data_IF_853868273008
#
_entry.id   IF_853868273008
#
_cell.length_a   1.000
_cell.length_b   1.000
_cell.length_c   1.000
_cell.angle_alpha   90.00
_cell.angle_beta   90.00
_cell.angle_gamma   90.00
#
_symmetry.space_group_name_H-M   'P 1'
#
loop_
_entity.id
_entity.type
_entity.pdbx_description
1 polymer ?
#
# COMPACT_ATOMS: atom_id res chain seq x y z
N UNK A 1 -22.55 -34.19 -3.90
CA UNK A 1 -21.84 -34.77 -4.61
C UNK A 1 -22.03 -36.34 -5.72
N UNK A 2 -23.54 -36.05 -5.19
CA UNK A 2 -24.19 -37.49 -5.77
C UNK A 2 -25.09 -37.02 -7.22
N UNK A 3 -25.50 -36.20 -7.36
CA UNK A 3 -26.19 -35.29 -8.45
C UNK A 3 -25.43 -34.82 -9.70
N UNK A 4 -23.82 -34.63 -9.82
CA UNK A 4 -23.30 -34.46 -11.04
C UNK A 4 -22.16 -35.38 -11.50
N UNK A 5 -22.77 -36.92 -11.19
CA UNK A 5 -22.11 -38.10 -12.30
C UNK A 5 -22.28 -38.02 -13.57
N UNK A 6 -23.36 -37.04 -14.00
CA UNK A 6 -23.55 -37.12 -15.33
C UNK A 6 -23.20 -35.70 -16.29
N UNK A 7 -22.75 -34.69 -16.12
CA UNK A 7 -22.54 -33.40 -16.68
C UNK A 7 -20.77 -33.77 -17.27
N UNK A 8 -20.71 -34.33 -18.36
CA UNK A 8 -19.17 -34.07 -19.36
C UNK A 8 -18.90 -32.88 -18.64
N UNK A 9 -17.18 -32.92 -18.43
CA UNK A 9 -16.69 -31.57 -18.45
C UNK A 9 -16.57 -30.80 -17.00
N UNK A 10 -16.42 -30.91 -16.07
CA UNK A 10 -16.98 -30.18 -14.44
C UNK A 10 -15.49 -29.19 -14.83
N UNK A 11 -14.65 -28.86 -15.37
CA UNK A 11 -13.33 -27.84 -15.63
C UNK A 11 -14.03 -26.67 -16.48
N UNK A 12 -15.01 -26.93 -17.35
CA UNK A 12 -15.69 -25.64 -17.90
C UNK A 12 -16.78 -25.03 -17.34
N UNK A 13 -17.36 -25.83 -16.47
CA UNK A 13 -18.73 -25.13 -15.94
C UNK A 13 -18.05 -24.47 -14.44
N UNK A 14 -17.23 -25.12 -13.72
CA UNK A 14 -16.23 -24.34 -12.88
C UNK A 14 -15.64 -23.08 -13.29
N UNK A 15 -15.02 -23.16 -14.38
CA UNK A 15 -14.28 -21.73 -15.17
C UNK A 15 -15.76 -20.92 -15.10
N UNK A 16 -16.69 -20.99 -15.97
CA UNK A 16 -17.59 -20.04 -16.02
C UNK A 16 -18.05 -19.39 -15.27
N UNK A 17 -18.37 -20.17 -14.05
CA UNK A 17 -18.49 -19.92 -12.62
C UNK A 17 -17.98 -18.74 -11.90
N UNK A 18 -16.50 -19.08 -12.32
CA UNK A 18 -15.17 -18.13 -11.64
C UNK A 18 -15.64 -16.73 -12.44
N UNK A 19 -15.42 -17.19 -13.81
CA UNK A 19 -15.78 -16.15 -14.54
C UNK A 19 -16.50 -15.00 -14.44
N UNK A 20 -17.62 -15.53 -14.24
CA UNK A 20 -19.08 -15.01 -14.49
C UNK A 20 -19.46 -13.96 -12.40
N UNK A 21 -18.23 -14.78 -11.40
CA UNK A 21 -18.36 -14.06 -10.31
C UNK A 21 -17.57 -13.25 -10.41
N UNK A 22 -16.77 -13.01 -11.10
CA UNK A 22 -15.46 -11.73 -10.97
C UNK A 22 -15.75 -10.82 -11.87
N UNK A 23 -17.17 -11.14 -12.91
CA UNK A 23 -17.33 -9.98 -14.05
C UNK A 23 -18.54 -9.52 -12.97
N UNK A 24 -19.44 -10.09 -12.24
CA UNK A 24 -20.17 -9.35 -11.16
C UNK A 24 -20.01 -8.74 -10.33
N UNK A 25 -18.62 -9.06 -9.58
CA UNK A 25 -18.02 -7.91 -8.78
C UNK A 25 -17.11 -6.69 -9.52
N UNK A 26 -17.06 -6.94 -10.80
CA UNK A 26 -16.41 -5.88 -11.44
C UNK A 26 -17.72 -5.12 -11.99
N UNK A 27 -18.28 -5.43 -12.43
CA UNK A 27 -19.74 -4.44 -12.79
C UNK A 27 -20.13 -3.31 -11.81
N UNK A 28 -19.96 -4.49 -10.55
CA UNK A 28 -20.23 -2.78 -9.55
C UNK A 28 -19.78 -2.33 -9.16
N UNK A 29 -18.56 -2.42 -9.34
CA UNK A 29 -17.12 -1.39 -8.98
C UNK A 29 -16.91 -0.38 -10.28
N UNK A 30 -17.64 -0.98 -11.28
CA UNK A 30 -17.09 0.06 -12.36
C UNK A 30 -18.31 1.08 -12.36
N UNK A 31 -19.56 0.58 -11.74
CA UNK A 31 -20.51 1.78 -11.84
C UNK A 31 -20.32 2.55 -10.06
N UNK A 32 -19.80 2.55 -9.44
CA UNK A 32 -19.25 2.62 -8.28
C UNK A 32 -17.70 3.80 -8.68
N UNK A 33 -17.25 3.41 -9.29
CA UNK A 33 -16.05 4.39 -9.85
C UNK A 33 -16.39 5.48 -10.98
N UNK A 34 -17.50 4.81 -11.77
CA UNK A 34 -18.20 6.03 -12.53
C UNK A 34 -18.89 6.87 -12.05
N UNK A 35 -19.67 6.76 -11.13
CA UNK A 35 -20.29 7.97 -9.95
C UNK A 35 -19.27 8.75 -9.44
N UNK A 36 -18.34 8.38 -9.06
CA UNK A 36 -17.02 8.97 -8.24
C UNK A 36 -16.16 9.63 -9.51
N UNK A 37 -15.72 9.51 -10.16
CA UNK A 37 -15.56 10.30 -11.47
C UNK A 37 -15.71 11.56 -11.72
N UNK A 38 -17.53 11.31 -12.25
CA UNK A 38 -18.41 12.36 -12.32
C UNK A 38 -18.44 13.57 -11.03
N UNK A 39 -18.38 13.07 -9.63
CA UNK A 39 -18.73 13.79 -8.46
C UNK A 39 -17.02 14.45 -8.32
N UNK A 40 -15.98 13.80 -8.35
CA UNK A 40 -14.58 14.44 -8.73
C UNK A 40 -14.88 15.82 -9.52
N UNK A 41 -15.00 15.51 -10.78
CA UNK A 41 -15.34 16.65 -11.92
C UNK A 41 -15.94 18.18 -11.77
N UNK A 42 -16.76 17.51 -10.71
CA UNK A 42 -17.92 18.36 -10.10
C UNK A 42 -17.25 19.58 -9.13
N UNK A 43 -16.81 19.09 -8.24
CA UNK A 43 -15.95 19.21 -6.84
C UNK A 43 -14.44 20.59 -7.74
N UNK A 44 -13.66 20.29 -8.25
CA UNK A 44 -12.46 20.35 -9.35
C UNK A 44 -13.13 22.08 -9.90
N UNK A 45 -14.27 22.34 -9.99
CA UNK A 45 -15.03 23.67 -10.83
C UNK A 45 -15.56 24.85 -9.40
N UNK A 46 -15.32 24.20 -8.84
CA UNK A 46 -15.45 25.19 -7.55
C UNK A 46 -14.47 25.33 -7.06
N UNK A 47 -13.65 25.50 -6.73
CA UNK A 47 -12.26 25.55 -5.87
C UNK A 47 -10.92 26.62 -6.89
N UNK A 48 -11.39 27.00 -8.20
CA UNK A 48 -10.67 27.77 -9.13
C UNK A 48 -11.37 29.53 -8.89
N UNK A 49 -12.14 29.85 -7.82
CA UNK A 49 -12.36 30.71 -8.15
C UNK A 49 -12.09 31.78 -7.02
N UNK A 50 -11.02 31.66 -5.94
CA UNK A 50 -10.60 32.58 -4.95
C UNK A 50 -9.20 33.20 -5.48
N UNK A 51 -9.05 34.07 -5.99
CA UNK A 51 -7.74 34.99 -6.01
C UNK A 51 -7.52 35.38 -4.96
N UNK A 52 -6.91 35.20 -4.19
CA UNK A 52 -6.21 35.57 -3.05
C UNK A 52 -5.16 36.41 -3.12
N UNK A 53 -4.76 37.58 -3.73
CA UNK A 53 -3.69 38.27 -3.73
C UNK A 53 -2.95 38.65 -2.23
N UNK A 54 -1.76 38.00 -2.31
CA UNK A 54 -1.06 37.90 -1.09
C UNK A 54 0.11 38.91 -1.61
N UNK A 55 0.21 40.18 -1.68
CA UNK A 55 0.84 41.15 -2.02
C UNK A 55 2.19 40.83 -0.59
N UNK A 56 3.63 40.80 -0.74
CA UNK A 56 4.50 41.11 -0.41
C UNK A 56 4.45 42.07 1.02
N UNK A 57 4.80 41.89 2.13
CA UNK A 57 5.45 42.38 3.35
C UNK A 57 6.53 40.85 4.05
N UNK A 58 7.40 40.98 3.83
CA UNK A 58 8.49 40.13 4.67
C UNK A 58 9.79 39.98 4.28
N UNK A 59 9.97 41.48 3.17
CA UNK A 59 11.55 42.14 3.24
C UNK A 59 11.48 43.09 4.51
N UNK A 60 12.50 42.32 5.59
CA UNK A 60 13.10 42.88 6.19
C UNK A 60 13.09 42.40 7.76
N UNK A 61 13.48 40.96 7.24
CA UNK A 61 14.40 40.63 9.23
C UNK A 61 14.97 39.19 8.96
N UNK A 62 16.39 39.91 8.90
CA UNK A 62 17.37 38.70 8.85
C UNK A 62 18.49 38.87 7.98
N UNK A 63 18.91 39.64 7.52
CA UNK A 63 20.25 40.28 6.50
C UNK A 63 21.48 39.93 7.39
N UNK A 64 21.63 40.08 8.41
CA UNK A 64 23.08 39.73 9.43
C UNK A 64 23.47 38.54 9.82
N UNK A 65 23.49 37.82 9.54
CA UNK A 65 24.01 36.47 10.49
C UNK A 65 24.75 35.51 9.11
N UNK A 66 24.47 35.62 8.28
CA UNK A 66 25.83 34.68 7.34
C UNK A 66 26.30 35.33 6.53
N UNK A 67 27.65 36.04 6.96
CA UNK A 67 28.93 36.20 5.66
C UNK A 67 28.78 35.49 4.21
N UNK A 68 28.58 33.79 4.60
CA UNK A 68 28.83 33.33 3.46
C UNK A 68 27.52 32.78 2.99
N UNK A 69 27.36 32.60 1.05
CA UNK A 69 26.35 32.64 0.77
C UNK A 69 25.75 31.41 0.99
N UNK A 70 24.47 31.15 0.85
CA UNK A 70 23.83 29.94 0.62
C UNK A 70 23.93 29.02 -0.04
N UNK A 71 23.66 27.95 -0.27
CA UNK A 71 23.65 26.81 -1.14
C UNK A 71 22.91 27.01 -2.52
N UNK A 72 22.18 27.31 -2.11
CA UNK A 72 20.73 27.92 -2.80
C UNK A 72 21.30 28.81 -3.60
N UNK A 73 21.82 29.88 -3.23
CA UNK A 73 22.43 31.28 -3.64
C UNK A 73 23.43 31.04 -4.75
N UNK A 74 24.54 29.86 -4.13
CA UNK A 74 25.98 29.49 -5.43
C UNK A 74 24.74 28.83 -6.32
N UNK A 75 23.91 27.35 -6.26
CA UNK A 75 23.35 26.93 -7.23
C UNK A 75 22.60 27.69 -8.12
N UNK A 76 21.96 28.84 -7.25
CA UNK A 76 20.98 29.90 -8.39
C UNK A 76 22.03 30.92 -9.32
N UNK A 77 22.66 30.92 -8.99
CA UNK A 77 24.16 31.81 -9.84
C UNK A 77 24.65 31.12 -11.45
N UNK A 78 24.77 29.62 -10.81
CA UNK A 78 25.21 28.45 -11.64
C UNK A 78 24.18 28.32 -12.77
N UNK A 79 22.61 28.33 -11.94
CA UNK A 79 21.41 28.17 -12.70
C UNK A 79 21.64 28.94 -13.90
N UNK A 80 21.63 30.42 -13.24
CA UNK A 80 21.01 31.58 -14.45
C UNK A 80 22.36 31.68 -15.42
N UNK A 81 23.69 31.56 -15.09
CA UNK A 81 24.90 31.76 -16.16
C UNK A 81 25.12 30.89 -17.01
N UNK A 82 24.44 29.98 -16.73
CA UNK A 82 24.60 28.65 -18.15
C UNK A 82 26.41 28.52 -18.51
N UNK A 83 27.12 28.96 -17.71
CA UNK A 83 28.85 29.37 -18.06
C UNK A 83 29.54 28.62 -16.96
N UNK A 84 30.41 28.21 -16.80
CA UNK A 84 32.00 27.60 -16.26
C UNK A 84 32.11 28.83 -15.49
N UNK A 85 31.94 28.82 -14.44
CA UNK A 85 32.73 30.10 -13.82
C UNK A 85 33.30 29.80 -12.14
N UNK A 86 34.47 30.73 -12.33
CA UNK A 86 35.94 30.36 -10.79
C UNK A 86 35.06 30.87 -9.49
N UNK A 87 35.59 30.49 -8.79
CA UNK A 87 35.41 30.55 -7.05
C UNK A 87 35.34 31.96 -6.96
N UNK A 88 35.74 33.00 -7.61
CA UNK A 88 35.97 34.49 -7.38
C UNK A 88 34.85 34.59 -8.62
N UNK A 89 34.54 34.24 -9.53
CA UNK A 89 33.75 34.90 -10.29
C UNK A 89 32.21 34.62 -9.50
N UNK A 90 32.24 33.62 -9.17
CA UNK A 90 30.63 33.32 -8.49
C UNK A 90 30.89 34.04 -6.91
N UNK A 91 31.90 34.06 -6.37
CA UNK A 91 32.17 35.73 -4.87
C UNK A 91 31.78 36.67 -5.43
N UNK A 92 32.19 37.13 -6.32
CA UNK A 92 32.10 38.71 -7.18
C UNK A 92 30.70 38.70 -7.61
N UNK A 93 29.64 37.85 -7.98
CA UNK A 93 28.21 38.06 -8.05
C UNK A 93 27.61 37.55 -7.18
N UNK A 94 27.93 36.83 -6.16
CA UNK A 94 27.23 37.27 -4.55
C UNK A 94 27.37 38.67 -4.02
N UNK A 95 28.26 39.05 -4.00
CA UNK A 95 28.81 40.45 -2.88
C UNK A 95 29.72 39.47 -1.84
N UNK A 96 30.39 38.39 -2.43
CA UNK A 96 31.19 37.81 -1.30
C UNK A 96 32.73 38.59 -0.94
N UNK A 97 32.76 39.05 0.19
CA UNK A 97 34.11 39.79 0.57
C UNK A 97 35.23 39.18 0.35
N UNK A 98 36.24 39.83 0.25
CA UNK A 98 37.58 39.14 -0.26
C UNK A 98 38.46 38.40 1.05
N UNK A 99 38.03 38.49 2.46
CA UNK A 99 38.14 38.11 3.43
C UNK A 99 37.63 36.91 3.60
N UNK A 100 36.59 36.56 2.95
CA UNK A 100 35.63 35.28 3.02
C UNK A 100 35.49 34.04 2.04
N UNK A 101 36.25 34.53 0.85
CA UNK A 101 36.51 33.44 0.28
C UNK A 101 37.10 32.31 0.55
N UNK A 102 37.98 31.81 1.76
CA UNK A 102 38.01 30.74 1.88
C UNK A 102 37.18 30.11 2.45
N UNK A 103 35.91 30.35 3.32
CA UNK A 103 34.71 29.75 3.59
C UNK A 103 34.13 29.60 2.87
N UNK A 104 34.34 30.37 1.61
CA UNK A 104 33.23 30.34 0.30
C UNK A 104 33.51 28.84 -0.26
N UNK A 105 35.00 28.65 -0.34
CA UNK A 105 35.38 27.82 -1.54
C UNK A 105 35.52 26.51 -0.53
N UNK A 106 35.59 26.57 0.61
CA UNK A 106 34.97 25.22 1.48
C UNK A 106 33.75 24.87 1.23
N UNK A 107 32.93 25.73 0.90
CA UNK A 107 31.62 25.48 1.10
C UNK A 107 31.42 25.27 -0.86
N UNK A 108 31.78 25.41 -1.73
CA UNK A 108 31.96 24.89 -3.18
C UNK A 108 32.76 23.65 -3.36
N UNK A 109 33.74 23.31 -2.26
CA UNK A 109 33.99 21.66 -2.27
C UNK A 109 33.82 21.08 -1.47
N UNK A 110 32.85 21.65 -0.58
CA UNK A 110 31.36 20.21 0.22
C UNK A 110 30.45 20.24 -0.95
N UNK A 111 29.79 21.38 -1.51
CA UNK A 111 28.66 20.91 -3.34
C UNK A 111 29.47 20.21 -3.76
N UNK A 112 31.07 20.19 -4.13
CA UNK A 112 31.37 19.34 -5.11
C UNK A 112 31.29 18.10 -4.52
N UNK A 113 31.94 17.69 -3.07
CA UNK A 113 31.85 16.68 -3.04
C UNK A 113 30.26 15.73 -2.77
N UNK A 114 29.47 16.69 -2.17
CA UNK A 114 27.97 16.28 -2.40
C UNK A 114 27.23 16.13 -3.48
N UNK A 115 27.76 16.54 -4.53
CA UNK A 115 27.83 15.81 -6.25
C UNK A 115 26.24 16.92 -6.57
N UNK A 116 26.37 17.90 -5.95
CA UNK A 116 25.76 19.43 -6.61
C UNK A 116 26.25 20.48 -8.01
N UNK A 117 27.49 20.42 -7.87
CA UNK A 117 28.43 20.96 -8.66
C UNK A 117 29.85 20.29 -9.25
N UNK A 118 30.55 20.37 -10.43
CA UNK A 118 31.37 19.98 -10.51
C UNK A 118 32.56 20.77 -10.90
N UNK A 119 33.83 20.25 -10.57
CA UNK A 119 34.77 21.39 -11.38
C UNK A 119 35.79 20.75 -12.49
N UNK A 120 35.97 21.69 -13.48
CA UNK A 120 37.15 21.21 -14.42
C UNK A 120 38.71 21.39 -13.90
N UNK A 121 39.63 20.74 -14.68
CA UNK A 121 41.17 20.88 -14.49
C UNK A 121 41.32 22.32 -13.81
N UNK A 122 40.86 23.84 -14.75
CA UNK A 122 41.17 24.63 -14.23
C UNK A 122 40.38 25.60 -13.43
N UNK A 123 39.88 24.77 -12.31
CA UNK A 123 39.30 25.29 -11.28
C UNK A 123 37.72 25.97 -11.66
N UNK A 124 37.22 26.06 -12.24
CA UNK A 124 35.98 26.19 -13.13
C UNK A 124 34.57 25.24 -12.45
N UNK A 125 33.59 25.93 -11.94
CA UNK A 125 32.36 25.36 -11.13
C UNK A 125 31.76 25.14 -12.40
N UNK A 126 30.97 24.13 -12.48
CA UNK A 126 29.42 23.81 -13.21
C UNK A 126 28.13 23.39 -12.47
N UNK A 127 27.45 24.12 -12.94
CA UNK A 127 26.12 22.23 -12.17
C UNK A 127 26.44 20.98 -12.66
N UNK A 128 26.52 20.02 -11.52
CA UNK A 128 26.71 18.69 -11.68
C UNK A 128 25.47 17.80 -13.08
N UNK A 129 25.71 17.60 -13.85
CA UNK A 129 24.95 17.56 -15.52
C UNK A 129 24.37 16.58 -14.53
N UNK A 130 22.72 17.00 -15.17
CA UNK A 130 21.43 16.51 -14.56
C UNK A 130 21.41 14.91 -15.06
N UNK A 131 22.05 14.57 -16.34
CA UNK A 131 22.30 13.49 -16.81
C UNK A 131 22.93 12.53 -16.08
N UNK A 132 23.58 12.35 -14.78
CA UNK A 132 24.05 11.94 -14.05
C UNK A 132 23.28 11.19 -12.72
N UNK A 133 22.13 11.86 -12.36
CA UNK A 133 21.58 12.01 -11.40
C UNK A 133 20.08 11.26 -11.61
N UNK A 134 20.22 9.82 -11.12
CA UNK A 134 18.62 9.41 -11.30
C UNK A 134 17.90 8.61 -9.69
N UNK A 135 16.51 9.09 -10.64
CA UNK A 135 15.82 8.81 -8.72
C UNK A 135 14.54 7.67 -8.90
N UNK A 136 14.49 7.14 -7.56
CA UNK A 136 14.56 5.42 -7.82
C UNK A 136 13.58 5.25 -5.79
N UNK A 137 13.35 4.11 -6.22
CA UNK A 137 13.20 3.48 -4.55
C UNK A 137 14.89 2.49 -4.11
N UNK A 138 14.90 2.68 -2.86
CA UNK A 138 15.70 1.92 -2.52
C UNK A 138 15.59 0.55 -2.14
N UNK A 139 15.88 -0.83 -2.78
CA UNK A 139 15.81 -1.92 -2.08
C UNK A 139 16.91 -2.73 -1.55
N UNK A 140 17.05 -3.35 -0.60
CA UNK A 140 18.19 -3.18 0.36
C UNK A 140 18.43 -4.71 0.09
N UNK A 141 19.45 -5.15 0.15
CA UNK A 141 19.76 -6.81 0.77
C UNK A 141 20.41 -6.84 1.88
N UNK A 142 20.01 -8.12 2.22
CA UNK A 142 20.52 -8.76 3.59
C UNK A 142 21.76 -8.38 3.69
N UNK A 143 22.86 -9.04 2.98
CA UNK A 143 24.00 -8.59 3.43
C UNK A 143 24.79 -7.03 3.35
N UNK A 144 24.09 -5.86 3.96
CA UNK A 144 24.56 -4.81 3.67
C UNK A 144 24.38 -3.76 2.56
N UNK A 145 24.21 -3.90 1.21
CA UNK A 145 24.59 -3.70 -0.06
C UNK A 145 22.78 -3.20 -0.75
N UNK A 146 22.41 -2.53 -1.50
CA UNK A 146 20.93 -2.14 -2.10
C UNK A 146 21.24 -2.15 -3.69
N UNK A 147 20.44 -1.65 -3.86
CA UNK A 147 19.87 -1.09 -5.49
C UNK A 147 19.13 0.33 -5.38
N UNK A 148 18.92 1.32 -6.64
CA UNK A 148 18.07 2.13 -6.66
C UNK A 148 17.58 1.60 -7.59
N UNK A 149 16.26 1.10 -7.56
CA UNK A 149 15.76 0.81 -8.17
C UNK A 149 14.97 2.03 -9.35
N UNK A 150 15.16 1.99 -10.42
CA UNK A 150 14.67 3.56 -11.33
C UNK A 150 13.22 4.15 -11.71
N UNK A 151 12.38 4.71 -11.21
CA UNK A 151 11.10 4.67 -11.59
C UNK A 151 10.97 4.95 -13.32
N UNK A 152 12.07 5.39 -14.37
CA UNK A 152 11.78 5.32 -15.34
C UNK A 152 12.25 3.91 -16.24
N UNK A 153 12.34 3.31 -15.22
CA UNK A 153 12.68 1.34 -15.90
C UNK A 153 14.12 1.31 -16.60
N UNK A 154 14.92 2.38 -16.02
CA UNK A 154 16.46 1.84 -16.48
C UNK A 154 17.02 0.89 -15.66
N UNK A 155 18.12 0.59 -16.25
CA UNK A 155 18.94 -0.57 -15.00
C UNK A 155 19.42 0.00 -13.57
N UNK A 156 19.26 -1.23 -13.00
CA UNK A 156 19.37 -0.63 -11.26
C UNK A 156 20.47 -0.06 -11.05
N UNK A 157 20.72 0.70 -10.28
CA UNK A 157 21.84 1.56 -9.47
C UNK A 157 22.64 0.66 -8.03
N UNK A 158 23.65 0.07 -8.23
CA UNK A 158 24.19 -0.21 -7.13
C UNK A 158 24.75 0.55 -5.98
N UNK A 159 23.91 0.06 -4.92
CA UNK A 159 24.39 0.94 -3.75
C UNK A 159 25.20 0.20 -2.87
N UNK A 160 26.09 0.47 -2.58
CA UNK A 160 27.38 -0.28 -1.42
C UNK A 160 27.12 0.16 -0.08
N UNK A 161 27.71 -0.74 1.30
CA UNK A 161 26.89 -0.72 2.17
C UNK A 161 26.68 0.96 2.82
N UNK A 162 28.28 1.87 2.41
CA UNK A 162 28.29 2.66 2.83
C UNK A 162 27.70 3.86 2.55
N UNK A 163 26.45 3.50 1.29
CA UNK A 163 25.46 4.51 1.10
C UNK A 163 24.40 4.06 1.91
N UNK A 164 24.37 2.29 1.79
CA UNK A 164 22.71 1.93 2.82
C UNK A 164 22.90 2.13 4.64
N UNK A 165 24.29 2.58 4.80
CA UNK A 165 23.52 3.26 6.17
C UNK A 165 23.09 4.37 6.58
N UNK A 166 23.03 5.30 5.11
CA UNK A 166 21.79 6.61 5.61
C UNK A 166 20.60 6.53 5.17
N UNK A 167 20.15 5.21 4.38
CA UNK A 167 18.11 4.65 3.91
C UNK A 167 17.79 3.63 4.65
N UNK A 168 16.85 3.55 4.42
CA UNK A 168 15.71 1.99 4.90
C UNK A 168 15.52 1.90 3.38
N UNK A 169 15.06 0.22 3.55
CA UNK A 169 14.68 -0.48 2.42
C UNK A 169 13.33 0.41 2.23
N UNK A 170 13.34 0.68 0.58
CA UNK A 170 11.87 1.47 0.23
C UNK A 170 11.81 2.83 0.58
N UNK A 171 12.98 3.68 0.67
CA UNK A 171 13.09 4.90 0.49
C UNK A 171 13.46 5.42 -0.44
N UNK A 172 12.95 6.35 -0.75
CA UNK A 172 12.63 7.60 -2.46
C UNK A 172 13.87 8.31 -2.47
N UNK A 173 15.03 8.02 -3.33
CA UNK A 173 15.94 8.84 -3.17
C UNK A 173 16.56 9.31 -4.63
N UNK A 174 17.55 10.40 -4.78
CA UNK A 174 18.03 11.06 -5.89
C UNK A 174 19.76 10.39 -5.65
N UNK A 175 20.29 9.52 -6.55
CA UNK A 175 21.35 8.93 -6.50
C UNK A 175 22.24 9.50 -7.26
N UNK A 176 23.52 9.83 -7.64
CA UNK A 176 24.59 10.31 -8.46
C UNK A 176 25.45 8.99 -8.75
N UNK A 177 25.26 8.97 -9.94
CA UNK A 177 26.14 7.45 -11.00
C UNK A 177 27.91 7.96 -10.13
N UNK A 178 28.57 7.24 -10.17
CA UNK A 178 29.87 7.27 -9.30
C UNK A 178 30.95 6.57 -10.24
N UNK A 179 30.38 5.76 -10.80
CA UNK A 179 31.35 4.51 -11.78
C UNK A 179 30.46 3.12 -11.93
N UNK A 180 31.80 2.16 -11.94
CA UNK A 180 30.91 1.03 -12.09
C UNK A 180 31.89 0.38 -10.97
N UNK A 181 31.19 -0.88 -10.35
CA UNK A 181 31.67 -2.19 -9.12
C UNK A 181 32.76 -3.02 -9.98
N UNK A 182 33.37 -3.96 -9.32
CA UNK A 182 34.30 -4.85 -9.58
C UNK A 182 33.70 -5.99 -11.04
N UNK A 183 32.23 -5.81 -10.50
CA UNK A 183 31.58 -6.48 -12.03
C UNK A 183 30.87 -6.08 -12.87
N UNK A 184 31.01 -4.83 -13.21
CA UNK A 184 30.30 -3.83 -14.51
C UNK A 184 29.21 -3.11 -14.08
N UNK A 185 29.00 -3.42 -12.90
CA UNK A 185 27.51 -2.69 -12.61
C UNK A 185 27.67 -1.25 -12.14
N UNK A 186 26.78 -0.12 -12.62
CA UNK A 186 26.78 0.82 -12.14
C UNK A 186 26.77 1.43 -10.73
N UNK A 187 27.67 2.11 -10.04
CA UNK A 187 28.10 1.93 -8.60
C UNK A 187 27.22 3.70 -8.27
N UNK A 188 26.10 3.82 -7.23
CA UNK A 188 25.56 4.84 -7.28
C UNK A 188 25.85 5.74 -5.26
N UNK A 189 26.07 7.57 -5.42
CA UNK A 189 25.98 7.76 -4.20
C UNK A 189 24.23 8.44 -4.06
N UNK A 190 24.30 8.04 -2.64
CA UNK A 190 22.87 8.82 -2.72
C UNK A 190 23.05 10.28 -1.89
N UNK A 191 22.21 11.10 -2.39
CA UNK A 191 22.59 12.96 -2.73
C UNK A 191 21.66 12.94 -2.23
N UNK A 192 20.36 12.87 -2.58
CA UNK A 192 19.62 13.74 -1.67
C UNK A 192 18.06 12.64 -1.30
N UNK A 193 17.51 12.31 -0.44
CA UNK A 193 16.13 11.44 0.23
C UNK A 193 15.18 12.53 -0.30
N UNK A 194 14.41 12.08 -1.28
CA UNK A 194 13.21 12.98 -1.48
C UNK A 194 11.79 12.33 -0.36
N UNK A 195 11.65 10.98 0.18
CA UNK A 195 10.85 10.56 0.83
C UNK A 195 10.82 9.20 1.50
N UNK A 196 11.02 9.40 3.06
CA UNK A 196 11.13 7.87 3.68
C UNK A 196 9.93 7.06 3.74
N UNK A 197 10.29 5.99 3.56
CA UNK A 197 9.16 4.79 3.37
C UNK A 197 8.55 4.23 4.91
N UNK A 198 9.52 4.50 5.76
CA UNK A 198 9.52 3.80 7.01
C UNK A 198 9.44 4.86 8.07
N UNK A 199 8.27 4.90 9.07
CA UNK A 199 8.00 5.35 9.83
C UNK A 199 8.19 3.98 11.03
N UNK A 200 7.71 3.00 10.77
CA UNK A 200 7.29 1.86 11.44
C UNK A 200 8.29 1.29 11.58
N UNK A 201 8.75 0.13 12.07
CA UNK A 201 9.85 -1.21 12.39
C UNK A 201 9.43 -1.86 13.85
N UNK A 202 9.38 -3.26 12.95
CA UNK A 202 8.91 -4.40 14.04
C UNK A 202 10.63 -5.09 14.19
N UNK A 203 10.40 -5.51 15.26
CA UNK A 203 12.12 -6.05 15.85
C UNK A 203 11.67 -6.72 17.14
N UNK A 204 12.57 -7.40 17.39
CA UNK A 204 13.08 -7.82 18.70
C UNK A 204 14.24 -7.01 19.42
N UNK A 205 13.31 -6.86 20.77
CA UNK A 205 14.23 -5.69 21.80
C UNK A 205 15.08 -6.87 22.41
N UNK A 206 16.15 -6.07 22.56
CA UNK A 206 17.36 -6.71 22.99
C UNK A 206 18.19 -5.69 23.59
N UNK A 207 18.91 -6.50 24.74
CA UNK A 207 19.34 -5.34 25.98
C UNK A 207 21.09 -5.35 25.89
N UNK A 208 22.25 -4.83 24.97
CA UNK A 208 23.22 -5.13 24.91
C UNK A 208 24.45 -4.06 25.96
N UNK A 209 24.73 -4.76 27.04
CA UNK A 209 25.62 -4.02 28.04
C UNK A 209 24.69 -2.70 28.53
N UNK A 210 23.71 -2.73 28.70
CA UNK A 210 23.06 -1.47 29.14
C UNK A 210 21.70 -0.84 28.25
N UNK A 211 22.85 -1.08 26.71
CA UNK A 211 21.84 -0.65 25.72
C UNK A 211 20.84 -1.28 25.26
N UNK A 212 19.31 -0.34 24.84
CA UNK A 212 18.83 -1.35 24.33
C UNK A 212 18.90 -0.81 22.72
N UNK A 213 18.46 -2.19 22.17
CA UNK A 213 18.16 -2.18 21.06
C UNK A 213 17.31 -2.72 20.10
N UNK A 214 16.54 -2.83 19.03
CA UNK A 214 15.62 -3.83 18.23
C UNK A 214 16.47 -3.67 17.19
N UNK A 215 16.32 -5.46 16.83
CA UNK A 215 17.16 -6.12 15.91
C UNK A 215 15.75 -6.38 14.78
N UNK A 216 15.88 -5.61 13.65
CA UNK A 216 14.28 -5.71 12.67
C UNK A 216 14.17 -7.00 12.72
N UNK A 217 12.97 -7.58 12.01
CA UNK A 217 12.26 -8.86 11.80
C UNK A 217 12.69 -8.80 10.39
N UNK A 218 12.96 -8.11 9.51
CA UNK A 218 13.33 -8.00 8.32
C UNK A 218 14.45 -7.53 8.04
N UNK A 219 15.30 -8.73 7.54
CA UNK A 219 16.82 -8.41 7.31
C UNK A 219 17.04 -7.63 5.98
N UNK A 220 15.70 -7.14 5.46
CA UNK A 220 15.88 -5.76 4.18
C UNK A 220 17.05 -4.70 5.04
N UNK A 221 17.00 -4.63 6.75
CA UNK A 221 17.42 -3.68 7.59
C UNK A 221 18.63 -3.96 7.75
N UNK A 222 19.72 -3.96 7.60
CA UNK A 222 21.29 -3.32 7.72
C UNK A 222 21.91 -3.77 9.04
N UNK A 223 20.81 -2.77 9.70
CA UNK A 223 21.34 -2.08 10.83
C UNK A 223 20.39 -2.27 12.08
N UNK A 224 20.93 -2.60 13.22
CA UNK A 224 19.88 -2.19 14.53
C UNK A 224 19.09 -0.83 15.01
N UNK A 225 18.07 -0.26 15.43
CA UNK A 225 17.11 0.74 15.58
C UNK A 225 17.84 0.49 17.37
N UNK A 226 18.17 2.08 17.85
CA UNK A 226 18.67 2.66 19.27
C UNK A 226 17.14 2.42 19.52
N UNK A 227 17.13 2.14 21.15
CA UNK A 227 15.80 2.62 21.35
C UNK A 227 15.74 4.23 22.50
N UNK A 228 15.05 4.64 21.94
CA UNK A 228 14.83 6.55 23.01
C UNK A 228 14.68 6.05 24.41
N UNK A 229 15.16 5.89 25.21
CA UNK A 229 14.61 5.74 26.60
C UNK A 229 14.97 4.13 26.54
N UNK A 230 13.72 4.21 27.99
CA UNK A 230 13.58 3.22 28.88
C UNK A 230 12.86 2.22 28.07
N UNK A 231 12.55 1.14 27.67
CA UNK A 231 11.91 0.12 26.97
C UNK A 231 10.56 -0.25 28.03
N UNK A 232 10.11 0.76 29.09
CA UNK A 232 8.88 0.52 29.62
C UNK A 232 8.60 -0.70 30.26
N UNK A 233 7.38 -1.39 29.89
CA UNK A 233 6.88 -2.45 30.14
C UNK A 233 7.40 -3.70 29.23
N UNK A 234 8.58 -3.40 28.00
CA UNK A 234 8.68 -4.35 27.54
C UNK A 234 10.12 -4.90 27.76
N UNK A 235 10.31 -6.16 27.69
CA UNK A 235 11.16 -7.13 27.98
C UNK A 235 12.40 -7.69 26.99
N UNK A 236 13.48 -7.85 27.44
CA UNK A 236 14.37 -8.22 26.50
C UNK A 236 14.32 -9.82 25.79
N UNK A 237 13.76 -9.64 24.25
CA UNK A 237 13.57 -10.95 23.99
C UNK A 237 12.25 -10.58 23.22
N UNK A 238 11.80 -9.96 23.78
CA UNK A 238 10.22 -9.79 22.90
C UNK A 238 9.72 -9.04 21.74
N UNK A 239 8.88 -9.10 21.12
CA UNK A 239 8.70 -8.52 19.73
C UNK A 239 7.97 -7.55 19.96
N UNK A 240 8.45 -6.58 19.60
CA UNK A 240 8.07 -4.69 19.68
C UNK A 240 8.07 -4.18 18.00
N UNK A 241 6.29 -3.29 18.14
CA UNK A 241 6.84 -2.27 17.00
C UNK A 241 7.59 -0.83 17.49
N UNK A 242 8.20 -0.31 16.90
CA UNK A 242 8.44 1.01 17.36
C UNK A 242 8.03 2.10 16.22
N UNK A 243 7.78 2.98 16.73
CA UNK A 243 8.11 4.38 15.94
C UNK A 243 9.34 5.00 15.55
N UNK A 244 9.79 5.50 14.31
CA UNK A 244 10.93 6.11 14.40
C UNK A 244 11.17 7.34 14.50
N UNK A 245 11.64 7.54 15.12
CA UNK A 245 12.10 9.20 16.20
C UNK A 245 13.36 10.09 15.16
N UNK A 246 14.28 9.51 14.85
CA UNK A 246 14.83 9.34 14.32
C UNK A 246 15.50 8.83 12.93
N UNK A 247 15.15 9.39 11.55
CA UNK A 247 16.09 8.44 10.88
C UNK A 247 17.14 7.83 10.41
N UNK A 248 18.03 6.95 9.83
CA UNK A 248 19.26 6.90 9.88
C UNK A 248 20.10 8.16 8.69
N UNK A 249 21.50 8.29 9.25
CA UNK A 249 22.16 9.00 8.80
C UNK A 249 23.50 8.26 8.74
N UNK A 250 24.27 9.07 7.58
CA UNK A 250 25.88 8.38 7.35
C UNK A 250 26.76 8.27 8.82
N UNK A 251 26.15 9.08 9.78
CA UNK A 251 26.69 9.30 11.54
C UNK A 251 26.27 8.70 12.57
N UNK A 252 25.02 8.33 12.34
CA UNK A 252 23.74 8.23 13.60
C UNK A 252 22.67 6.94 13.10
N UNK A 253 22.78 5.81 13.63
CA UNK A 253 21.92 4.91 13.59
C UNK A 253 20.46 5.64 13.62
N UNK A 254 19.52 4.75 13.44
CA UNK A 254 17.82 5.33 13.88
C UNK A 254 17.76 4.96 14.80
N UNK A 255 17.09 5.93 15.48
CA UNK A 255 16.06 5.92 16.60
C UNK A 255 14.90 5.91 16.68
N UNK A 256 14.38 5.14 17.60
CA UNK A 256 12.90 4.64 17.75
C UNK A 256 12.30 4.42 19.05
N UNK A 257 10.88 4.90 19.74
CA UNK A 257 10.42 4.56 20.84
C UNK A 257 9.67 3.13 20.28
N UNK A 258 9.04 2.55 21.55
CA UNK A 258 8.21 1.32 21.11
C UNK A 258 6.64 1.84 21.47
N UNK A 259 5.79 1.61 20.28
CA UNK A 259 4.50 1.67 20.67
C UNK A 259 3.91 0.87 21.08
N UNK A 260 4.30 -0.66 20.54
CA UNK A 260 3.70 -1.30 20.22
C UNK A 260 3.95 -2.77 20.99
N UNK A 261 3.97 -3.75 22.15
CA UNK A 261 4.59 -5.10 22.33
C UNK A 261 3.57 -5.84 22.02
N UNK A 262 3.96 -7.01 21.17
CA UNK A 262 3.37 -8.21 20.34
C UNK A 262 3.58 -9.36 21.51
N UNK A 263 4.50 -9.56 22.11
CA UNK A 263 4.96 -10.33 22.38
C UNK A 263 6.17 -11.18 22.68
N UNK A 264 6.19 -12.72 23.27
CA UNK A 264 7.18 -13.15 23.23
C UNK A 264 7.54 -13.72 21.34
N UNK A 265 8.43 -14.41 20.92
CA UNK A 265 8.93 -14.69 19.64
C UNK A 265 8.05 -15.79 19.59
N UNK A 266 8.35 -16.54 20.76
CA UNK A 266 7.97 -18.44 20.17
C UNK A 266 5.92 -18.36 20.76
N UNK A 267 5.59 -16.80 20.37
CA UNK A 267 3.96 -17.10 20.90
C UNK A 267 3.45 -17.68 19.23
N UNK A 268 1.89 -18.45 20.19
CA UNK A 268 1.47 -19.00 18.93
C UNK A 268 0.85 -17.82 18.19
N UNK A 269 1.75 -17.85 16.81
CA UNK A 269 0.70 -16.43 15.66
C UNK A 269 1.73 -15.48 15.55
N UNK A 270 2.64 -15.22 16.49
CA UNK A 270 3.90 -14.14 15.73
C UNK A 270 4.19 -14.01 14.89
N UNK A 271 4.35 -14.59 13.92
CA UNK A 271 4.53 -14.72 12.97
C UNK A 271 3.64 -13.90 12.13
N UNK A 272 2.78 -14.28 12.42
CA UNK A 272 1.20 -13.51 11.54
C UNK A 272 1.76 -12.39 12.25
N UNK A 273 1.43 -11.94 13.55
CA UNK A 273 1.64 -10.65 13.61
C UNK A 273 2.25 -9.95 13.24
N UNK A 274 3.59 -10.44 13.01
CA UNK A 274 4.49 -9.80 12.36
C UNK A 274 4.68 -9.36 11.17
N UNK A 275 3.70 -10.25 10.75
CA UNK A 275 3.50 -10.21 8.70
C UNK A 275 2.63 -9.03 8.77
N UNK A 276 1.37 -8.62 9.97
CA UNK A 276 0.25 -8.18 9.92
C UNK A 276 0.50 -6.06 9.35
N UNK A 277 1.58 -5.97 10.67
CA UNK A 277 2.40 -5.21 10.53
C UNK A 277 3.47 -4.89 9.97
N UNK A 278 4.28 -5.53 9.48
CA UNK A 278 5.40 -5.36 8.23
C UNK A 278 4.75 -4.91 7.11
N UNK A 279 3.75 -5.42 6.35
CA UNK A 279 2.65 -5.09 5.26
C UNK A 279 1.90 -4.40 5.58
N UNK A 280 1.56 -3.61 6.45
CA UNK A 280 0.63 -2.71 7.02
C UNK A 280 -0.48 -3.21 6.87
N UNK A 281 -0.97 -4.42 6.95
CA UNK A 281 -2.44 -4.83 6.91
C UNK A 281 -3.39 -4.14 7.94
N UNK A 282 -4.49 -3.66 7.48
CA UNK A 282 -5.33 -2.95 8.15
C UNK A 282 -5.66 -4.59 9.11
N UNK A 283 -5.83 -3.93 10.51
CA UNK A 283 -6.27 -5.73 11.10
C UNK A 283 -7.11 -5.06 12.17
N UNK A 284 -7.42 -3.95 12.42
CA UNK A 284 -8.48 -3.40 13.31
C UNK A 284 -9.43 -2.75 12.66
N UNK A 285 -10.71 -2.99 12.56
CA UNK A 285 -12.15 -1.95 12.54
C UNK A 285 -12.11 -0.90 13.15
N UNK A 286 -12.57 0.24 12.64
CA UNK A 286 -12.85 1.49 12.94
C UNK A 286 -13.62 1.25 14.24
N UNK A 287 -13.73 1.99 15.35
CA UNK A 287 -14.82 1.92 16.56
C UNK A 287 -16.40 2.22 15.48
N UNK A 288 -16.35 3.12 14.82
CA UNK A 288 -17.29 3.46 13.95
C UNK A 288 -17.86 2.54 13.12
N UNK A 289 -17.24 2.13 12.42
CA UNK A 289 -17.35 0.51 11.89
C UNK A 289 -18.13 -0.91 12.48
N UNK A 290 -17.15 -0.93 14.14
CA UNK A 290 -17.71 -2.29 15.18
C UNK A 290 -19.15 -1.61 15.92
N UNK A 291 -19.08 -0.24 16.00
CA UNK A 291 -20.46 0.09 16.76
C UNK A 291 -21.92 -0.08 15.40
N UNK A 292 -21.57 0.01 14.55
CA UNK A 292 -22.02 -0.02 13.45
C UNK A 292 -22.53 -1.76 12.87
N UNK A 293 -21.63 -2.40 12.98
CA UNK A 293 -22.14 -3.95 12.99
C UNK A 293 -22.73 -4.39 14.41
N UNK A 294 -22.43 -3.81 15.27
CA UNK A 294 -23.28 -4.46 16.53
C UNK A 294 -24.54 -4.37 16.51
N UNK A 295 -24.71 -2.90 15.34
CA UNK A 295 -26.74 -2.57 15.55
C UNK A 295 -26.78 -3.59 14.45
N UNK A 296 -26.73 -4.04 13.76
CA UNK A 296 -27.01 -5.21 12.70
C UNK A 296 -28.11 -6.23 13.42
N UNK A 297 -29.09 -6.73 12.92
CA UNK A 297 -29.80 -8.00 13.28
C UNK A 297 -28.87 -9.19 13.54
N UNK A 298 -29.44 -10.21 13.88
CA UNK A 298 -28.09 -11.64 13.69
C UNK A 298 -29.00 -12.78 12.71
N UNK A 299 -30.06 -11.92 12.24
CA UNK A 299 -30.88 -13.03 11.09
C UNK A 299 -31.61 -12.16 10.06
N UNK A 300 -31.99 -12.38 9.20
CA UNK A 300 -33.03 -11.34 7.97
C UNK A 300 -34.03 -11.21 8.69
N UNK A 301 -34.88 -9.93 8.46
CA UNK A 301 -35.86 -9.61 8.87
C UNK A 301 -37.33 -9.49 8.17
N UNK A 302 -38.15 -9.48 8.67
CA UNK A 302 -39.28 -9.99 7.85
C UNK A 302 -39.49 -9.00 6.74
N UNK A 303 -38.95 -7.56 6.99
CA UNK A 303 -39.33 -6.34 6.58
C UNK A 303 -37.97 -6.56 5.31
N UNK A 304 -36.91 -7.14 5.50
CA UNK A 304 -35.52 -7.31 4.46
C UNK A 304 -36.20 -8.25 2.73
N UNK A 305 -37.29 -9.18 3.08
CA UNK A 305 -37.96 -9.94 2.22
C UNK A 305 -38.72 -9.10 1.33
N UNK A 306 -39.11 -7.63 1.54
CA UNK A 306 -40.32 -6.91 0.44
C UNK A 306 -39.47 -6.94 -1.05
N UNK A 307 -40.06 -7.01 -1.88
CA UNK A 307 -39.34 -6.77 -3.38
C UNK A 307 -38.33 -7.85 -3.44
N UNK A 308 -38.21 -8.58 -3.08
CA UNK A 308 -37.29 -10.25 -3.48
C UNK A 308 -37.98 -10.94 -3.42
N UNK A 309 -37.38 -12.09 -4.42
CA UNK A 309 -37.94 -13.22 -5.29
C UNK A 309 -37.39 -14.23 -3.67
N UNK A 310 -38.78 -14.99 -3.76
CA UNK A 310 -38.61 -15.87 -2.79
C UNK A 310 -37.85 -17.34 -3.46
N UNK A 311 -36.71 -17.87 -3.24
CA UNK A 311 -36.17 -18.88 -3.58
C UNK A 311 -35.47 -19.83 -2.88
N UNK A 312 -36.45 -19.91 -1.42
CA UNK A 312 -35.79 -20.67 -0.48
C UNK A 312 -35.86 -22.30 -0.52
N UNK A 313 -37.32 -22.69 -1.66
CA UNK A 313 -37.60 -23.92 -1.86
C UNK A 313 -37.10 -24.63 -2.89
N UNK A 314 -35.97 -23.54 -3.72
CA UNK A 314 -34.82 -24.27 -4.60
C UNK A 314 -33.66 -24.48 -3.70
N UNK A 315 -33.12 -26.04 -4.15
CA UNK A 315 -31.78 -26.37 -3.33
C UNK A 315 -30.74 -25.91 -3.79
N UNK A 316 -30.29 -24.53 -3.64
CA UNK A 316 -28.99 -24.22 -3.85
C UNK A 316 -28.23 -25.16 -2.66
N UNK A 317 -26.74 -25.01 -3.09
CA UNK A 317 -25.48 -25.33 -2.42
C UNK A 317 -24.38 -24.55 -2.56
N UNK A 318 -23.71 -24.15 -1.55
CA UNK A 318 -22.50 -23.20 -1.36
C UNK A 318 -21.22 -24.54 -1.53
N UNK A 319 -20.39 -24.13 -2.42
CA UNK A 319 -18.92 -25.07 -3.07
C UNK A 319 -17.77 -24.17 -2.56
N UNK A 320 -17.29 -24.35 -1.63
CA UNK A 320 -15.97 -23.97 -1.26
C UNK A 320 -15.19 -24.81 -0.29
N UNK A 321 -13.97 -24.19 0.58
CA UNK A 321 -12.65 -24.91 1.05
C UNK A 321 -13.36 -25.69 2.25
N UNK A 322 -12.91 -26.75 3.19
CA UNK A 322 -13.31 -27.50 3.88
C UNK A 322 -13.26 -26.36 5.38
N UNK A 323 -12.23 -25.25 5.08
CA UNK A 323 -12.24 -23.99 6.35
C UNK A 323 -13.17 -23.02 6.51
N UNK A 324 -13.16 -22.47 5.15
CA UNK A 324 -14.39 -21.39 4.36
C UNK A 324 -15.61 -21.00 5.68
N UNK A 325 -15.35 -20.17 5.78
CA UNK A 325 -16.57 -19.38 6.69
C UNK A 325 -17.27 -18.45 6.36
N UNK A 326 -16.84 -17.95 5.26
CA UNK A 326 -17.33 -16.77 4.37
C UNK A 326 -17.99 -17.24 2.86
N UNK A 327 -18.83 -17.53 3.10
CA UNK A 327 -19.82 -18.32 1.64
C UNK A 327 -20.73 -17.09 0.77
N UNK A 328 -19.30 -16.94 -0.74
CA UNK A 328 -20.18 -15.31 -0.75
C UNK A 328 -21.39 -15.94 -1.99
N UNK A 329 -21.34 -17.35 -2.33
CA UNK A 329 -22.13 -17.72 -3.74
C UNK A 329 -22.62 -18.94 -3.60
N UNK A 330 -23.37 -19.27 -3.76
CA UNK A 330 -24.75 -20.63 -4.17
C UNK A 330 -25.08 -20.67 -5.91
N UNK A 331 -25.14 -22.01 -5.81
CA UNK A 331 -25.44 -22.48 -6.82
C UNK A 331 -26.78 -23.68 -6.94
N UNK A 332 -27.32 -23.05 -8.22
CA UNK A 332 -28.14 -24.27 -8.28
C UNK A 332 -28.47 -24.81 -9.89
N UNK A 333 -28.48 -26.13 -10.32
CA UNK A 333 -28.56 -26.12 -11.72
C UNK A 333 -29.59 -27.27 -11.78
N UNK A 334 -30.40 -26.95 -12.86
CA UNK A 334 -31.02 -28.05 -13.46
C UNK A 334 -31.37 -28.34 -15.06
N UNK A 335 -31.64 -29.39 -15.65
CA UNK A 335 -31.94 -29.68 -17.34
C UNK A 335 -33.04 -29.00 -17.60
N UNK A 336 -32.66 -28.15 -18.96
CA UNK A 336 -34.10 -27.61 -19.74
C UNK A 336 -33.79 -28.12 -20.93
N UNK A 337 -34.86 -27.46 -21.50
CA UNK A 337 -35.13 -27.66 -23.29
C UNK A 337 -35.11 -26.21 -23.40
N UNK A 338 -34.18 -26.19 -24.64
CA UNK A 338 -34.50 -24.97 -25.72
C UNK A 338 -34.53 -24.78 -26.91
N UNK A 339 -35.43 -24.71 -27.27
CA UNK A 339 -36.24 -25.16 -28.17
C UNK A 339 -35.92 -27.13 -28.38
N UNK A 340 -35.57 -27.22 -29.49
CA UNK A 340 -35.52 -28.59 -29.83
C UNK A 340 -34.09 -28.93 -28.99
N UNK A 341 -33.11 -28.72 -28.59
CA UNK A 341 -32.08 -28.80 -27.93
C UNK A 341 -32.10 -28.89 -26.33
N UNK A 342 -30.78 -29.37 -25.77
CA UNK A 342 -31.00 -29.59 -24.27
C UNK A 342 -30.02 -28.65 -24.32
N UNK A 343 -30.37 -28.05 -22.50
CA UNK A 343 -29.40 -27.21 -21.94
C UNK A 343 -29.12 -26.81 -20.52
N UNK A 344 -29.23 -26.19 -19.78
CA UNK A 344 -29.23 -25.73 -18.36
C UNK A 344 -29.48 -24.72 -17.75
N UNK A 345 -30.77 -24.66 -17.02
CA UNK A 345 -30.58 -23.45 -16.48
C UNK A 345 -29.89 -23.41 -15.22
N UNK A 346 -29.10 -22.29 -14.80
CA UNK A 346 -28.30 -22.02 -13.95
C UNK A 346 -28.60 -20.67 -13.12
N UNK A 347 -28.98 -20.92 -11.97
CA UNK A 347 -28.96 -20.05 -11.10
C UNK A 347 -27.69 -19.70 -10.20
N UNK A 348 -26.80 -18.52 -10.05
CA UNK A 348 -26.03 -18.17 -9.30
C UNK A 348 -26.63 -17.09 -8.21
N UNK A 349 -26.26 -17.16 -7.12
CA UNK A 349 -26.52 -16.37 -5.94
C UNK A 349 -25.44 -15.72 -4.82
N UNK A 350 -25.45 -14.66 -5.02
CA UNK A 350 -24.41 -13.84 -4.43
C UNK A 350 -24.64 -13.34 -3.14
N UNK A 351 -24.36 -13.36 -2.49
CA UNK A 351 -24.46 -12.40 -0.86
C UNK A 351 -24.76 -10.88 -1.58
N UNK A 352 -26.29 -10.49 -1.12
CA UNK A 352 -26.48 -9.01 -1.28
C UNK A 352 -25.79 -8.11 -0.11
N UNK A 353 -24.52 -7.74 -0.11
CA UNK A 353 -24.10 -6.84 1.01
C UNK A 353 -24.38 -5.41 1.02
N UNK A 354 -24.46 -5.37 -0.27
CA UNK A 354 -24.65 -3.93 -0.69
C UNK A 354 -26.71 -3.51 0.15
N UNK A 355 -27.12 -4.07 0.67
CA UNK A 355 -28.13 -4.28 1.16
C UNK A 355 -27.93 -3.71 3.07
N UNK A 356 -26.54 -4.20 3.67
CA UNK A 356 -26.01 -4.17 4.97
C UNK A 356 -24.78 -2.93 5.04
N UNK A 357 -24.22 -3.14 3.14
CA UNK A 357 -22.97 -1.72 3.60
C UNK A 357 -23.50 -0.51 2.80
N UNK A 358 -23.98 0.81 3.18
CA UNK A 358 -24.41 1.75 2.13
C UNK A 358 -23.34 2.24 1.77
N UNK A 359 -23.19 2.94 0.83
CA UNK A 359 -21.39 3.64 0.00
C UNK A 359 -21.68 5.50 1.09
N UNK A 360 -20.02 5.23 1.66
CA UNK A 360 -19.83 6.32 2.01
C UNK A 360 -20.05 6.16 4.06
N UNK A 361 -20.99 4.59 4.17
CA UNK A 361 -20.81 4.62 5.78
C UNK A 361 -19.79 4.25 6.66
N UNK A 362 -19.69 4.05 7.39
CA UNK A 362 -18.66 3.16 8.06
C UNK A 362 -17.74 2.22 7.96
N UNK A 363 -18.91 1.29 7.72
CA UNK A 363 -18.43 -0.14 7.01
C UNK A 363 -17.53 0.14 5.27
N UNK A 364 -18.58 0.87 4.74
CA UNK A 364 -18.22 0.96 3.32
C UNK A 364 -16.49 1.78 3.66
N UNK A 365 -15.85 2.77 4.15
CA UNK A 365 -15.53 3.19 4.12
C UNK A 365 -13.78 2.23 4.71
N UNK A 366 -14.22 1.54 6.10
CA UNK A 366 -13.35 0.26 6.56
C UNK A 366 -13.03 -0.55 5.06
N UNK A 367 -13.74 -1.30 4.78
CA UNK A 367 -14.01 -1.76 3.36
C UNK A 367 -12.88 -1.53 2.24
N UNK A 368 -12.79 0.05 2.21
CA UNK A 368 -12.38 0.24 1.02
C UNK A 368 -10.71 0.52 1.45
N UNK A 369 -10.32 0.80 2.59
CA UNK A 369 -9.40 0.89 3.47
C UNK A 369 -8.66 -0.80 3.23
N UNK A 370 -9.00 -1.56 3.61
CA UNK A 370 -8.70 -2.77 3.57
C UNK A 370 -8.78 -3.37 2.06
N UNK A 371 -9.22 -3.28 1.47
CA UNK A 371 -9.59 -3.64 -0.49
C UNK A 371 -9.89 -5.23 -0.11
N UNK A 372 -9.47 -6.02 0.38
CA UNK A 372 -9.82 -7.19 0.73
C UNK A 372 -9.39 -8.31 1.67
N UNK A 373 -9.92 -9.13 2.02
CA UNK A 373 -9.78 -10.27 2.88
C UNK A 373 -8.58 -10.99 3.44
N UNK A 374 -7.88 -11.19 3.78
CA UNK A 374 -6.80 -11.46 3.75
C UNK A 374 -6.78 -12.74 5.12
N UNK A 375 -5.92 -14.32 3.68
CA UNK A 375 -5.94 -15.81 4.66
C UNK A 375 -4.33 -15.77 5.22
N UNK A 376 -4.70 -16.24 6.50
CA UNK A 376 -3.46 -16.33 6.91
C UNK A 376 -3.35 -17.92 7.32
N UNK A 377 -2.57 -18.85 7.47
CA UNK A 377 -2.68 -20.31 7.94
C UNK A 377 -3.63 -20.18 9.74
N UNK A 378 -4.77 -20.78 9.55
CA UNK A 378 -5.75 -20.57 11.04
C UNK A 378 -5.74 -19.22 11.08
N UNK A 379 -5.89 -18.29 10.35
CA UNK A 379 -6.55 -16.49 10.58
C UNK A 379 -6.82 -15.59 9.61
N UNK A 380 -8.05 -15.53 9.58
CA UNK A 380 -8.48 -14.41 8.43
C UNK A 380 -8.71 -13.34 8.94
N UNK A 381 -8.23 -11.70 8.26
CA UNK A 381 -8.55 -10.30 8.42
C UNK A 381 -9.41 -10.26 7.23
N UNK A 382 -10.67 -10.49 7.65
CA UNK A 382 -11.85 -10.07 7.04
C UNK A 382 -12.04 -8.41 6.42
N UNK A 383 -12.45 -8.93 5.24
CA UNK A 383 -12.74 -7.20 4.44
C UNK A 383 -13.86 -6.65 5.27
N UNK A 384 -14.43 -7.18 6.02
CA UNK A 384 -15.75 -7.15 6.66
C UNK A 384 -15.96 -7.50 7.94
N UNK A 385 -16.54 -6.85 9.12
CA UNK A 385 -16.77 -7.67 10.23
C UNK A 385 -17.45 -8.80 10.51
N UNK A 386 -16.71 -9.78 11.20
CA UNK A 386 -17.53 -11.25 11.28
C UNK A 386 -18.81 -11.69 10.76
N UNK A 387 -19.21 -10.43 12.14
CA UNK A 387 -21.00 -10.55 11.89
C UNK A 387 -21.55 -10.48 10.43
N UNK A 388 -21.38 -9.55 9.25
CA UNK A 388 -21.25 -9.35 8.32
C UNK A 388 -20.42 -10.71 7.97
N UNK A 389 -19.03 -10.99 7.22
CA UNK A 389 -18.55 -11.85 6.89
C UNK A 389 -19.13 -13.12 7.25
N UNK A 390 -19.06 -13.96 8.29
CA UNK A 390 -19.45 -14.86 8.67
C UNK A 390 -20.80 -15.04 8.59
N UNK A 391 -21.42 -14.47 8.64
CA UNK A 391 -22.56 -14.28 9.61
C UNK A 391 -23.94 -13.34 8.11
N UNK A 392 -24.43 -12.76 8.11
CA UNK A 392 -25.66 -11.94 7.29
C UNK A 392 -25.24 -12.30 5.66
N UNK A 393 -23.60 -12.00 5.48
CA UNK A 393 -23.37 -12.09 3.95
C UNK A 393 -22.71 -13.35 3.74
N UNK A 394 -22.43 -14.43 4.89
CA UNK A 394 -22.20 -15.67 4.48
C UNK A 394 -23.68 -16.43 4.10
N UNK A 395 -23.60 -17.35 2.76
CA UNK A 395 -24.50 -18.35 2.51
C UNK A 395 -24.60 -19.33 3.28
N UNK A 396 -24.79 -19.39 4.81
CA UNK A 396 -24.36 -20.76 5.29
C UNK A 396 -26.16 -21.45 5.29
N UNK A 397 -25.45 -22.87 5.38
CA UNK A 397 -26.86 -23.75 4.91
C UNK A 397 -27.60 -23.57 6.20
N UNK A 398 -28.89 -23.75 5.77
CA UNK A 398 -30.30 -24.03 6.94
C UNK A 398 -30.61 -22.73 7.42
N UNK A 399 -30.31 -21.35 6.79
CA UNK A 399 -30.69 -20.22 7.49
C UNK A 399 -31.20 -18.99 6.22
N UNK A 400 -31.91 -18.38 6.67
CA UNK A 400 -32.18 -17.47 4.83
C UNK A 400 -30.98 -16.32 4.99
N UNK A 401 -30.90 -15.88 3.86
CA UNK A 401 -29.84 -15.00 3.14
C UNK A 401 -30.19 -14.33 2.34
N UNK A 402 -30.38 -12.91 2.11
CA UNK A 402 -30.34 -12.06 1.11
C UNK A 402 -29.28 -12.26 -0.26
N UNK A 403 -29.45 -12.87 -1.54
CA UNK A 403 -28.60 -12.57 -2.41
C UNK A 403 -29.45 -11.59 -3.99
N UNK A 404 -28.70 -11.37 -4.62
CA UNK A 404 -28.21 -10.86 -5.76
C UNK A 404 -28.41 -11.78 -6.47
N UNK A 405 -28.92 -11.95 -7.41
CA UNK A 405 -29.37 -13.41 -8.57
C UNK A 405 -29.17 -13.45 -10.19
N UNK A 406 -28.06 -14.32 -10.43
CA UNK A 406 -28.01 -13.90 -11.62
C UNK A 406 -28.82 -15.78 -12.13
N UNK A 407 -30.00 -15.36 -13.14
CA UNK A 407 -31.03 -17.10 -13.45
C UNK A 407 -30.32 -16.89 -15.16
N UNK A 408 -29.97 -17.70 -15.53
CA UNK A 408 -29.71 -17.93 -16.84
C UNK A 408 -29.78 -19.44 -17.56
N UNK A 409 -30.12 -19.13 -18.53
CA UNK A 409 -30.13 -20.33 -19.25
C UNK A 409 -28.98 -20.86 -20.51
N UNK A 410 -28.19 -21.78 -20.16
CA UNK A 410 -26.82 -22.16 -20.56
C UNK A 410 -26.67 -23.08 -21.79
N UNK A 411 -26.57 -23.45 -22.81
CA UNK A 411 -26.44 -24.52 -23.69
C UNK A 411 -25.70 -25.41 -23.21
N UNK A 412 -25.49 -26.79 -23.90
CA UNK A 412 -24.39 -27.93 -23.31
C UNK A 412 -22.81 -27.17 -24.04
N UNK A 413 -23.30 -26.65 -24.93
CA UNK A 413 -21.69 -25.73 -25.14
C UNK A 413 -21.05 -24.71 -24.36
N UNK A 414 -22.17 -24.16 -23.27
CA UNK A 414 -22.04 -23.06 -23.14
C UNK A 414 -22.04 -21.83 -22.85
N UNK A 415 -23.26 -20.91 -23.97
CA UNK A 415 -23.21 -20.24 -24.42
C UNK A 415 -24.87 -19.70 -23.59
N UNK A 416 -24.67 -18.20 -22.96
CA UNK A 416 -25.30 -17.73 -22.43
C UNK A 416 -26.98 -17.52 -23.50
N UNK A 417 -27.78 -18.35 -23.51
CA UNK A 417 -29.25 -17.85 -24.32
C UNK A 417 -29.88 -16.69 -23.70
N UNK A 418 -30.20 -16.49 -22.37
CA UNK A 418 -30.89 -15.88 -21.52
C UNK A 418 -30.86 -15.29 -20.44
N UNK A 419 -30.88 -14.52 -19.98
CA UNK A 419 -30.43 -14.39 -18.30
C UNK A 419 -31.15 -13.34 -17.78
N UNK A 420 -31.42 -13.05 -16.10
CA UNK A 420 -31.95 -12.26 -15.21
C UNK A 420 -31.22 -12.07 -14.18
N UNK A 421 -31.42 -10.40 -13.83
CA UNK A 421 -30.49 -10.17 -12.18
C UNK A 421 -32.23 -9.75 -11.66
N UNK A 422 -32.16 -10.35 -10.38
CA UNK A 422 -33.28 -9.91 -9.39
C UNK A 422 -32.40 -10.22 -8.14
N UNK A 423 -33.19 -9.30 -7.01
CA UNK A 423 -32.66 -9.57 -5.54
C UNK A 423 -33.88 -10.54 -4.95
N UNK A 424 -33.00 -11.56 -4.47
CA UNK A 424 -33.86 -12.91 -3.96
C UNK A 424 -33.56 -12.90 -2.47
N UNK A 425 -33.98 -13.89 -1.67
CA UNK A 425 -34.41 -14.45 -0.46
C UNK A 425 -33.79 -16.41 -0.63
N UNK A 426 -32.87 -16.48 -0.10
CA UNK A 426 -32.44 -18.14 -0.49
C UNK A 426 -32.02 -18.68 0.76
N UNK A 427 -32.46 -19.81 1.18
CA UNK A 427 -32.17 -20.99 2.09
C UNK A 427 -31.11 -22.20 1.25
N UNK A 428 -29.62 -22.09 1.63
CA UNK A 428 -29.07 -23.18 1.24
C UNK A 428 -28.86 -24.37 1.63
N UNK A 429 -29.13 -25.08 1.26
CA UNK A 429 -29.49 -26.57 1.75
C UNK A 429 -28.31 -27.43 1.43
N UNK A 430 -27.25 -26.80 1.21
CA UNK A 430 -26.00 -27.73 1.70
C UNK A 430 -24.88 -26.86 1.28
N UNK A 431 -23.85 -27.63 2.45
CA UNK A 431 -22.05 -26.90 1.43
C UNK A 431 -21.55 -27.84 1.44
#
# INVERSE_FOLDING_TARGET
>A
VYQFRHVGDRRHLLQIVSVLCQDVSLIGLEQLAKQRALRQTVTMSCIFGARFNFQRNSQHLNKHLYTIPSREDILGVLRTTKVKLTANAIAAKLGVKTEELDGMTRRLNAMERDGQITSDKSGNFVLANQDNFISGKVSSHRDGYGFLVPEDGSEDLFLPEREMQKVLHGDRVTARVTGTDRRGRLEGSIVEILERANTHVIGRLLNENGVWIVAPEDKRYSQDILLAGSPGKAKAGQVVSIELTEQPTRYAQAVGKIVEILGDIDDPGMEIEIAVRKFGVPHEFSDAAKKMASKLPSEVLAKDLENRVDLRDIPLVTIDGEDARDFDDAVYCEPVKIGRCNGHRLIVAIADVSHYVTPNDALDEDALLRSTSVYFPRRVIPMLPEKLSNGLCSLNPEVDRLTLVCDMVITQDGDIKAYQFYPAVIHSAAR
#
